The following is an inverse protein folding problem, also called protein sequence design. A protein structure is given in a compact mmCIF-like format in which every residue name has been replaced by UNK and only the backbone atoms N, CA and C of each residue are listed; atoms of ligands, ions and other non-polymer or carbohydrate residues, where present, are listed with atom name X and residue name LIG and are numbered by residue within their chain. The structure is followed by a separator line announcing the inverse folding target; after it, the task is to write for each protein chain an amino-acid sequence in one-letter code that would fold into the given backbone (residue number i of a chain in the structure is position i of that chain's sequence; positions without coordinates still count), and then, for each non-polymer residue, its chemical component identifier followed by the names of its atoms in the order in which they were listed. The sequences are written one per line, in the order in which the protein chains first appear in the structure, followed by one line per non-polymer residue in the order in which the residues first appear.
data_IF_452535611468
#
_entry.id   IF_452535611468
#
_cell.length_a   1.000
_cell.length_b   1.000
_cell.length_c   1.000
_cell.angle_alpha   90.00
_cell.angle_beta   90.00
_cell.angle_gamma   90.00
#
_symmetry.space_group_name_H-M   'P 1'
#
loop_
_entity.id
_entity.type
_entity.pdbx_description
1 polymer ?
#
# COMPACT_ATOMS: atom_id res chain seq x y z
N UNK A 1 -20.67 -2.84 -13.75
CA UNK A 1 -18.96 -3.19 -15.07
C UNK A 1 -18.03 -4.05 -13.99
N UNK A 2 -17.63 -4.84 -14.90
CA UNK A 2 -16.64 -5.59 -13.93
C UNK A 2 -15.24 -5.01 -14.60
N UNK A 3 -14.30 -4.39 -13.19
CA UNK A 3 -13.43 -4.15 -13.70
C UNK A 3 -12.10 -5.28 -13.49
N UNK A 4 -11.26 -5.35 -14.15
CA UNK A 4 -9.98 -6.56 -14.30
C UNK A 4 -8.93 -5.83 -13.90
N UNK A 5 -8.08 -5.76 -12.79
CA UNK A 5 -7.22 -5.16 -11.75
C UNK A 5 -6.50 -5.91 -12.33
N UNK A 6 -5.21 -5.65 -12.56
CA UNK A 6 -4.11 -6.53 -12.73
C UNK A 6 -3.28 -6.83 -11.52
N UNK A 7 -2.51 -8.23 -11.45
CA UNK A 7 -1.53 -9.02 -10.40
C UNK A 7 -0.29 -8.28 -10.52
N UNK A 8 0.18 -8.05 -9.42
CA UNK A 8 2.03 -8.10 -9.52
C UNK A 8 2.02 -9.16 -8.40
N UNK A 9 3.28 -9.80 -9.18
CA UNK A 9 3.61 -11.21 -8.79
C UNK A 9 4.91 -10.88 -7.34
N UNK A 10 4.59 -11.36 -6.61
CA UNK A 10 5.69 -11.15 -5.44
C UNK A 10 7.26 -12.47 -5.96
N UNK A 11 7.80 -12.23 -5.39
CA UNK A 11 9.34 -13.38 -5.02
C UNK A 11 9.04 -14.68 -3.59
N UNK A 12 7.97 -14.39 -3.24
CA UNK A 12 7.36 -15.29 -2.54
C UNK A 12 6.24 -16.15 -3.30
N UNK A 13 6.22 -15.88 -4.72
CA UNK A 13 5.51 -16.82 -5.59
C UNK A 13 3.37 -16.37 -6.12
N UNK A 14 3.12 -15.91 -4.83
CA UNK A 14 2.24 -14.92 -4.97
C UNK A 14 1.71 -13.65 -4.78
N UNK A 15 0.61 -13.47 -5.36
CA UNK A 15 0.45 -11.85 -6.14
C UNK A 15 -0.65 -11.20 -5.43
N UNK A 16 -0.34 -9.94 -5.58
CA UNK A 16 -1.34 -8.52 -5.08
C UNK A 16 -2.10 -7.98 -5.96
N UNK A 17 -3.42 -7.48 -5.96
CA UNK A 17 -3.86 -6.80 -6.99
C UNK A 17 -3.45 -5.79 -6.98
N UNK A 18 -3.05 -5.06 -8.44
CA UNK A 18 -2.16 -3.47 -8.45
C UNK A 18 -2.68 -2.79 -8.07
N UNK A 19 -3.74 -2.53 -7.78
CA UNK A 19 -4.94 -1.28 -7.43
C UNK A 19 -5.99 -1.98 -6.04
N UNK A 20 -5.62 -1.13 -4.96
CA UNK A 20 -6.11 -1.12 -3.36
C UNK A 20 -6.60 -0.01 -3.32
N UNK A 21 -7.48 0.11 -2.18
CA UNK A 21 -8.18 0.55 -1.59
C UNK A 21 -7.95 0.60 -0.07
N UNK A 22 -7.15 1.66 0.34
CA UNK A 22 -6.87 2.48 1.62
C UNK A 22 -7.51 2.95 2.28
N UNK A 23 -7.19 3.09 4.13
CA UNK A 23 -8.50 3.31 4.68
C UNK A 23 -7.63 4.55 5.75
N UNK A 24 -6.34 5.04 5.27
CA UNK A 24 -5.79 5.96 6.13
C UNK A 24 -6.60 7.15 6.69
N UNK A 25 -7.02 7.79 8.09
CA UNK A 25 -7.77 8.36 8.22
C UNK A 25 -9.25 8.48 7.79
N UNK A 26 -9.30 7.27 8.24
CA UNK A 26 -11.18 7.08 8.06
C UNK A 26 -11.13 6.24 9.54
N UNK A 27 -12.43 6.85 9.88
CA UNK A 27 -12.68 6.19 11.30
C UNK A 27 -13.34 5.19 11.34
N UNK A 28 -13.44 4.67 12.16
CA UNK A 28 -13.79 3.03 11.85
C UNK A 28 -15.21 2.31 11.76
N UNK A 29 -16.30 3.48 12.30
CA UNK A 29 -17.65 3.51 11.75
C UNK A 29 -18.11 3.65 10.12
N UNK A 30 -17.02 5.09 9.50
CA UNK A 30 -17.11 5.12 7.97
C UNK A 30 -16.31 4.14 7.50
N UNK A 31 -15.52 3.23 7.85
CA UNK A 31 -13.96 2.42 7.23
C UNK A 31 -15.41 1.55 7.02
N UNK A 32 -16.55 0.91 7.71
CA UNK A 32 -17.08 -0.38 7.24
C UNK A 32 -17.84 0.14 6.27
N UNK A 33 -18.71 1.07 6.11
CA UNK A 33 -19.09 1.79 5.12
C UNK A 33 -18.29 1.52 4.11
N UNK A 34 -17.27 2.35 3.61
CA UNK A 34 -16.70 2.95 2.33
C UNK A 34 -15.64 1.69 1.62
N UNK A 35 -15.46 0.30 3.01
CA UNK A 35 -14.82 -0.83 2.50
C UNK A 35 -15.94 -1.57 1.77
N UNK A 36 -16.93 -1.57 2.84
CA UNK A 36 -18.40 -2.42 2.14
C UNK A 36 -18.69 -2.01 0.57
N UNK A 37 -18.90 -0.32 0.30
CA UNK A 37 -18.55 0.02 -1.02
C UNK A 37 -17.59 0.21 -2.24
N UNK A 38 -16.07 -0.53 -1.62
CA UNK A 38 -15.13 -0.54 -2.36
C UNK A 38 -14.93 -2.20 -2.84
N UNK A 39 -15.93 -3.09 -1.64
CA UNK A 39 -15.57 -3.98 -2.24
C UNK A 39 -17.29 -4.87 -3.27
N UNK A 40 -18.00 -3.97 -2.90
CA UNK A 40 -19.45 -3.91 -4.18
C UNK A 40 -19.19 -3.26 -5.49
N UNK A 41 -18.26 -2.18 -5.29
CA UNK A 41 -17.55 -1.88 -6.62
C UNK A 41 -16.32 -2.70 -7.20
N UNK A 42 -15.95 -3.67 -5.83
CA UNK A 42 -14.88 -4.28 -7.10
C UNK A 42 -13.75 -4.30 -7.36
N UNK A 43 -13.35 -4.18 -5.98
CA UNK A 43 -12.02 -3.98 -5.01
C UNK A 43 -11.77 -5.40 -4.32
N UNK A 44 -10.70 -5.64 -4.16
CA UNK A 44 -10.54 -7.21 -3.84
C UNK A 44 -8.78 -6.83 -3.09
N UNK A 45 -8.51 -5.90 -2.82
CA UNK A 45 -7.31 -5.34 -2.30
C UNK A 45 -7.95 -3.93 -1.26
N UNK A 46 -7.24 -4.66 0.02
CA UNK A 46 -7.99 -3.52 1.17
C UNK A 46 -6.53 -3.40 2.38
N UNK A 47 -5.81 -1.92 2.19
CA UNK A 47 -5.23 -1.55 2.87
C UNK A 47 -5.25 -1.18 4.37
N UNK A 48 -5.10 -1.34 5.36
CA UNK A 48 -5.45 -0.74 6.78
C UNK A 48 -4.11 -0.84 7.73
N UNK A 49 -3.73 -0.06 9.08
CA UNK A 49 -3.31 -0.20 10.06
C UNK A 49 -3.78 -0.17 11.38
N UNK A 50 -2.65 -1.35 12.15
CA UNK A 50 -3.11 -1.40 13.96
C UNK A 50 -3.48 0.08 14.25
N UNK A 51 -2.10 1.17 13.68
CA UNK A 51 -2.49 2.50 14.70
C UNK A 51 -3.91 3.70 13.22
N UNK A 52 -4.22 3.06 12.52
CA UNK A 52 -5.26 3.67 12.11
C UNK A 52 -6.45 3.73 13.21
N UNK A 53 -6.61 2.75 13.60
CA UNK A 53 -7.54 2.89 14.72
C UNK A 53 -9.11 2.19 13.79
N UNK A 54 -8.84 1.21 12.84
CA UNK A 54 -10.42 1.17 12.49
C UNK A 54 -10.49 -0.09 11.65
N UNK A 55 -9.20 -1.08 11.92
CA UNK A 55 -9.59 -2.44 12.00
C UNK A 55 -10.65 -3.55 12.20
N UNK A 56 -11.50 -3.00 12.94
CA UNK A 56 -12.60 -3.73 13.63
C UNK A 56 -13.81 -3.36 12.25
N UNK A 57 -13.61 -1.87 12.00
CA UNK A 57 -14.75 -1.35 10.93
C UNK A 57 -14.48 -2.25 9.84
N UNK A 58 -13.03 -2.53 9.29
CA UNK A 58 -12.74 -2.72 7.94
C UNK A 58 -13.44 -4.41 8.26
N UNK A 59 -12.78 -4.89 9.23
CA UNK A 59 -13.13 -6.18 9.25
C UNK A 59 -15.05 -6.80 9.47
N UNK A 60 -15.77 -5.79 9.98
CA UNK A 60 -17.23 -6.34 10.00
C UNK A 60 -17.40 -5.89 8.55
N UNK A 61 -16.92 -5.36 7.65
CA UNK A 61 -17.56 -4.72 5.78
C UNK A 61 -16.63 -6.12 5.41
N UNK A 62 -15.92 -6.74 5.74
CA UNK A 62 -15.40 -8.06 4.77
C UNK A 62 -16.45 -9.14 5.56
N UNK A 63 -16.68 -8.98 6.34
CA UNK A 63 -17.52 -10.40 6.81
C UNK A 63 -18.86 -10.06 6.52
N UNK A 64 -19.42 -8.63 6.29
CA UNK A 64 -21.04 -8.69 5.58
C UNK A 64 -20.87 -8.65 4.01
N UNK A 65 -19.54 -8.50 3.40
CA UNK A 65 -19.60 -8.12 2.21
C UNK A 65 -20.47 -9.03 0.89
N UNK A 66 -20.69 -10.29 1.40
CA UNK A 66 -20.74 -11.37 0.51
C UNK A 66 -19.76 -11.89 -0.04
N UNK A 67 -18.50 -11.27 0.09
CA UNK A 67 -17.57 -11.79 -1.02
C UNK A 67 -16.69 -12.98 0.10
N UNK A 68 -16.18 -13.94 -0.54
CA UNK A 68 -15.22 -15.15 0.18
C UNK A 68 -14.20 -14.39 0.75
N UNK A 69 -13.81 -14.78 1.51
CA UNK A 69 -12.39 -14.11 2.63
C UNK A 69 -10.76 -14.27 1.32
N UNK A 70 -11.17 -15.71 1.21
CA UNK A 70 -10.02 -15.84 -0.03
C UNK A 70 -9.79 -15.28 -1.17
N UNK A 71 -11.18 -14.45 -1.19
CA UNK A 71 -10.93 -13.41 -2.91
C UNK A 71 -10.40 -12.39 -2.41
N UNK A 72 -10.80 -12.17 -0.88
CA UNK A 72 -10.07 -10.51 -0.94
C UNK A 72 -8.55 -10.30 -0.43
N UNK A 73 -7.68 -10.08 -0.76
CA UNK A 73 -6.24 -9.58 -0.31
C UNK A 73 -6.14 -8.14 0.62
N UNK A 74 -5.66 -9.02 2.06
CA UNK A 74 -6.05 -8.17 3.33
C UNK A 74 -4.50 -7.54 3.70
N UNK A 75 -4.34 -6.22 4.51
CA UNK A 75 -2.99 -5.82 4.31
C UNK A 75 -3.05 -4.82 5.79
N UNK A 76 -2.18 -5.78 6.55
CA UNK A 76 -2.49 -4.86 8.23
C UNK A 76 -1.00 -4.14 8.20
N UNK A 77 -0.65 -3.60 9.32
CA UNK A 77 0.46 -3.19 9.76
C UNK A 77 1.15 -3.19 10.91
N UNK A 78 2.21 -3.59 11.53
CA UNK A 78 2.67 -3.65 13.16
C UNK A 78 3.08 -1.55 13.30
N UNK A 79 2.48 -1.39 14.21
CA UNK A 79 2.72 0.05 14.48
C UNK A 79 3.98 0.32 15.41
N UNK A 80 4.90 1.39 15.25
CA UNK A 80 5.90 1.45 16.38
C UNK A 80 6.47 1.38 17.19
N UNK A 81 5.01 1.80 18.52
CA UNK A 81 5.07 1.12 19.85
C UNK A 81 4.99 -0.12 19.66
N UNK A 82 4.73 -1.40 19.45
CA UNK A 82 4.20 -2.24 19.22
C UNK A 82 5.44 -3.06 18.21
N UNK A 83 7.03 -2.92 18.21
CA UNK A 83 7.65 -3.24 17.64
C UNK A 83 8.80 -4.02 18.72
N UNK A 84 9.15 -5.50 18.25
CA UNK A 84 10.03 -6.21 19.12
C UNK A 84 9.97 -7.38 18.55
N UNK A 85 10.35 -8.70 19.09
CA UNK A 85 10.15 -10.09 18.65
C UNK A 85 8.71 -10.44 19.58
N UNK A 86 8.78 -10.55 20.74
CA UNK A 86 7.25 -10.65 21.47
C UNK A 86 6.08 -9.97 20.85
N UNK A 87 6.39 -8.24 21.66
CA UNK A 87 5.37 -7.79 21.27
C UNK A 87 4.58 -7.54 19.65
N UNK A 88 5.86 -8.43 18.99
CA UNK A 88 4.94 -8.04 17.58
C UNK A 88 3.77 -9.18 17.25
N UNK A 89 4.40 -10.27 18.08
CA UNK A 89 2.93 -11.37 18.03
C UNK A 89 1.81 -11.02 18.72
N UNK A 90 1.81 -9.93 19.80
CA UNK A 90 0.63 -9.62 20.87
C UNK A 90 0.32 -9.14 20.08
N UNK A 91 0.88 -7.77 19.12
CA UNK A 91 -0.04 -6.93 18.45
C UNK A 91 -0.44 -7.37 16.96
N UNK A 92 -0.01 -8.43 16.40
CA UNK A 92 -0.57 -9.38 15.29
C UNK A 92 -1.76 -10.16 15.92
N UNK A 93 -1.52 -10.51 17.11
CA UNK A 93 -3.28 -11.47 17.40
C UNK A 93 -4.19 -10.44 18.09
N UNK A 94 -3.90 -9.00 18.56
CA UNK A 94 -4.78 -8.12 18.29
C UNK A 94 -5.48 -7.50 16.98
N UNK A 95 -4.35 -7.69 16.17
CA UNK A 95 -4.86 -7.09 14.69
C UNK A 95 -5.85 -8.41 14.37
N UNK A 96 -5.84 -9.76 14.73
CA UNK A 96 -6.44 -10.72 13.55
C UNK A 96 -8.09 -10.14 14.51
N UNK A 97 -7.75 -10.19 15.93
CA UNK A 97 -9.16 -10.34 16.99
C UNK A 97 -10.16 -9.09 16.43
N UNK A 98 -9.51 -7.73 15.85
CA UNK A 98 -10.31 -6.25 15.40
C UNK A 98 -10.52 -6.82 13.98
N UNK A 99 -10.08 -7.79 13.14
CA UNK A 99 -10.49 -8.14 12.00
C UNK A 99 -11.40 -9.39 11.87
N UNK A 100 -11.55 -9.57 12.75
CA UNK A 100 -11.98 -10.92 12.92
C UNK A 100 -12.31 -12.18 11.77
N UNK A 101 -10.44 -12.11 11.56
CA UNK A 101 -10.44 -13.17 10.79
C UNK A 101 -8.87 -14.17 11.42
N UNK A 102 -8.98 -15.06 10.77
CA UNK A 102 -7.92 -16.09 11.36
C UNK A 102 -6.10 -15.67 10.49
N UNK A 103 -6.32 -14.77 9.50
CA UNK A 103 -5.00 -15.03 8.77
C UNK A 103 -5.42 -13.52 7.78
N UNK A 104 -4.00 -12.99 7.71
CA UNK A 104 -3.74 -11.69 6.46
C UNK A 104 -2.98 -12.22 5.71
N UNK A 105 -3.58 -11.44 4.46
CA UNK A 105 -2.87 -11.57 3.12
C UNK A 105 -1.25 -11.22 3.25
N UNK A 106 -0.86 -10.08 3.90
CA UNK A 106 0.12 -9.35 3.92
C UNK A 106 0.28 -8.04 5.61
N UNK A 107 1.58 -8.64 6.09
CA UNK A 107 1.84 -8.09 7.41
C UNK A 107 3.05 -7.32 6.93
N UNK A 108 2.93 -5.93 7.51
CA UNK A 108 4.16 -5.29 7.26
C UNK A 108 4.48 -4.41 8.46
N UNK A 109 5.77 -4.32 8.47
CA UNK A 109 6.16 -3.45 9.80
C UNK A 109 6.13 -1.72 9.22
N UNK A 110 5.06 -1.13 9.66
CA UNK A 110 4.73 0.46 9.15
C UNK A 110 5.51 1.44 8.90
N UNK A 111 6.83 1.65 9.93
CA UNK A 111 8.04 2.39 9.63
C UNK A 111 8.97 1.35 10.06
N UNK A 112 10.08 1.89 9.81
CA UNK A 112 11.63 0.89 10.26
C UNK A 112 11.73 1.61 11.67
N UNK A 113 12.19 2.72 11.91
CA UNK A 113 12.28 3.82 13.21
C UNK A 113 13.62 3.02 13.27
N UNK A 114 14.67 3.66 13.09
CA UNK A 114 15.97 3.08 12.75
C UNK A 114 16.72 3.37 14.41
N UNK A 115 16.08 4.99 15.63
CA UNK A 115 16.45 5.04 16.29
C UNK A 115 15.74 4.34 17.45
N UNK A 116 14.77 3.36 17.45
CA UNK A 116 14.64 1.85 18.01
C UNK A 116 15.23 0.87 18.12
N UNK A 117 15.77 0.75 17.17
CA UNK A 117 16.65 -0.58 16.77
C UNK A 117 15.93 -1.55 17.11
N UNK A 118 14.42 -1.86 16.83
CA UNK A 118 13.71 -2.62 17.11
C UNK A 118 13.54 -3.58 15.98
N UNK A 119 13.25 -2.97 14.57
CA UNK A 119 12.52 -3.15 13.20
C UNK A 119 13.05 -4.86 12.93
N UNK A 120 14.52 -5.10 13.19
CA UNK A 120 14.87 -5.63 12.51
C UNK A 120 14.61 -6.95 14.20
N UNK A 121 14.62 -7.16 15.26
CA UNK A 121 13.39 -8.33 15.65
C UNK A 121 11.77 -8.58 15.34
N UNK A 122 11.77 -7.29 15.01
CA UNK A 122 9.97 -6.80 14.20
C UNK A 122 10.23 -8.19 13.20
N UNK A 123 11.06 -8.00 12.24
CA UNK A 123 11.21 -8.80 10.69
C UNK A 123 11.07 -9.97 11.49
N UNK A 124 12.26 -10.64 12.07
CA UNK A 124 12.43 -12.18 12.66
C UNK A 124 11.22 -12.31 13.37
N UNK A 125 10.22 -11.61 13.52
CA UNK A 125 9.20 -11.72 14.48
C UNK A 125 7.92 -12.54 13.39
N UNK A 126 7.72 -11.55 12.12
CA UNK A 126 6.65 -11.56 11.29
C UNK A 126 7.58 -12.88 9.87
N UNK A 127 8.43 -12.73 9.90
CA UNK A 127 9.28 -14.38 9.51
C UNK A 127 8.68 -15.67 9.89
N UNK A 128 8.55 -15.75 11.73
CA UNK A 128 8.02 -16.33 12.65
C UNK A 128 6.57 -16.70 12.16
N UNK A 129 5.33 -15.54 12.17
CA UNK A 129 4.31 -15.57 11.99
C UNK A 129 4.10 -16.57 10.39
N UNK A 130 4.73 -15.68 9.32
CA UNK A 130 4.28 -16.64 8.26
C UNK A 130 4.83 -17.63 8.21
N UNK A 131 6.08 -18.42 8.82
CA UNK A 131 5.92 -20.03 9.25
C UNK A 131 4.80 -20.78 9.64
N UNK A 132 4.43 -20.07 10.65
CA UNK A 132 2.98 -20.44 11.10
C UNK A 132 1.92 -20.49 10.29
N UNK A 133 1.63 -19.51 9.05
CA UNK A 133 0.46 -19.48 8.11
C UNK A 133 -0.17 -18.50 8.96
N UNK A 134 -0.12 -17.49 9.37
CA UNK A 134 -0.67 -17.09 10.68
C UNK A 134 -0.89 -15.82 9.09
N UNK A 135 -0.10 -15.25 8.35
CA UNK A 135 0.40 -14.18 7.58
C UNK A 135 1.14 -15.56 6.02
N UNK A 136 0.20 -14.85 5.18
CA UNK A 136 0.59 -15.87 4.35
C UNK A 136 2.01 -14.73 3.37
N UNK A 137 2.29 -13.51 3.25
CA UNK A 137 3.21 -12.60 2.70
C UNK A 137 3.35 -11.43 3.80
N UNK A 138 5.07 -11.15 3.63
CA UNK A 138 5.61 -10.04 4.81
C UNK A 138 6.30 -9.20 4.16
N UNK A 139 6.21 -8.36 4.71
CA UNK A 139 7.08 -6.91 4.13
C UNK A 139 7.03 -5.74 4.66
N UNK A 140 7.68 -4.79 4.54
CA UNK A 140 7.54 -3.46 4.70
C UNK A 140 7.19 -2.21 4.35
N UNK A 141 7.18 -1.21 5.41
CA UNK A 141 7.22 0.38 4.53
C UNK A 141 8.10 1.25 5.02
N UNK A 142 7.69 2.24 4.40
CA UNK A 142 8.90 3.13 5.18
C UNK A 142 10.30 3.07 5.65
N UNK A 143 10.84 2.27 5.03
CA UNK A 143 12.08 1.49 5.28
C UNK A 143 13.25 3.02 4.64
N UNK A 144 14.81 2.81 5.53
CA UNK A 144 15.63 3.56 4.68
C UNK A 144 16.12 2.77 3.59
N UNK A 145 17.13 2.78 2.87
CA UNK A 145 17.70 1.63 2.13
C UNK A 145 18.54 0.60 3.12
N UNK A 146 19.13 1.39 4.19
CA UNK A 146 20.60 0.88 4.87
C UNK A 146 19.69 -0.13 5.37
N UNK A 147 18.57 0.11 6.13
CA UNK A 147 17.51 -0.79 7.09
C UNK A 147 16.67 -1.72 6.74
N UNK A 148 16.54 -1.29 4.91
CA UNK A 148 16.11 -2.59 4.02
C UNK A 148 17.11 -3.69 3.49
N UNK A 149 18.14 -3.02 3.59
CA UNK A 149 19.44 -3.99 3.39
C UNK A 149 19.86 -4.54 4.15
N UNK A 150 19.74 -3.92 5.16
CA UNK A 150 20.31 -4.99 6.97
C UNK A 150 19.40 -6.06 6.88
N UNK A 151 18.08 -5.89 7.18
CA UNK A 151 16.71 -7.09 7.52
C UNK A 151 16.94 -8.15 6.33
N UNK A 152 17.49 -7.75 5.08
CA UNK A 152 18.00 -9.09 3.85
C UNK A 152 19.16 -9.99 4.16
N UNK A 153 20.10 -9.06 4.38
CA UNK A 153 21.89 -9.26 4.97
C UNK A 153 21.76 -10.37 6.24
N UNK A 154 21.23 -10.26 7.15
CA UNK A 154 20.64 -10.61 9.07
C UNK A 154 19.91 -11.98 8.50
N UNK A 155 18.94 -11.53 8.02
CA UNK A 155 17.62 -13.28 8.00
C UNK A 155 18.20 -13.68 6.57
N UNK A 156 18.50 -13.46 5.28
CA UNK A 156 17.94 -13.83 3.96
C UNK A 156 16.97 -13.90 3.61
N UNK A 157 16.06 -13.37 4.18
CA UNK A 157 14.73 -13.17 3.56
C UNK A 157 14.46 -12.03 3.19
N UNK A 158 14.25 -11.91 2.14
CA UNK A 158 13.64 -10.23 0.76
C UNK A 158 12.32 -10.53 1.49
N UNK A 159 12.15 -9.03 2.00
CA UNK A 159 10.57 -8.70 1.88
C UNK A 159 9.67 -8.37 0.67
N UNK A 160 8.27 -9.17 0.37
CA UNK A 160 7.94 -9.10 -0.66
C UNK A 160 7.44 -8.12 -1.97
N UNK A 161 7.22 -6.81 -0.80
CA UNK A 161 6.69 -5.81 -0.93
C UNK A 161 7.35 -4.23 -0.17
N UNK A 162 7.62 -3.50 -0.57
CA UNK A 162 7.90 -2.40 0.19
C UNK A 162 6.65 -1.12 -0.09
N UNK A 163 6.08 -0.78 0.76
CA UNK A 163 5.51 0.27 0.90
C UNK A 163 6.21 1.90 1.19
N UNK A 164 5.94 2.74 -0.05
CA UNK A 164 6.40 4.06 0.42
C UNK A 164 5.70 4.89 0.28
N UNK A 165 6.20 6.27 0.53
CA UNK A 165 5.59 7.45 -0.29
C UNK A 165 5.69 7.24 -1.78
N UNK A 166 5.00 7.32 -2.65
CA UNK A 166 5.50 7.63 -4.25
C UNK A 166 4.00 8.21 -5.10
N UNK A 167 4.35 9.22 -5.82
CA UNK A 167 3.37 9.83 -6.28
C UNK A 167 4.11 10.49 -7.47
N UNK A 168 3.92 11.37 -8.90
CA UNK A 168 4.69 11.90 -9.74
C UNK A 168 5.66 13.16 -9.33
N UNK A 169 5.52 13.88 -8.48
CA UNK A 169 6.25 14.59 -7.34
C UNK A 169 7.54 14.05 -6.82
N UNK A 170 6.95 13.10 -6.62
CA UNK A 170 8.30 12.20 -5.52
C UNK A 170 8.38 10.65 -6.13
N UNK A 171 8.94 10.57 -7.18
CA UNK A 171 8.98 8.91 -7.86
C UNK A 171 10.15 7.85 -7.16
N UNK A 172 10.85 8.29 -6.05
CA UNK A 172 11.69 7.59 -5.38
C UNK A 172 12.86 6.66 -6.34
N UNK A 173 13.25 6.88 -7.66
CA UNK A 173 14.39 6.31 -8.08
C UNK A 173 14.68 5.49 -7.96
N UNK A 174 15.68 6.09 -6.84
CA UNK A 174 16.90 5.22 -6.19
C UNK A 174 16.14 4.11 -5.41
N UNK A 175 15.34 4.28 -4.40
CA UNK A 175 15.20 3.46 -3.90
C UNK A 175 14.06 2.38 -4.68
N UNK A 176 13.50 2.19 -5.51
CA UNK A 176 12.95 1.20 -6.49
C UNK A 176 14.14 0.61 -7.85
N UNK A 177 15.24 1.55 -7.72
CA UNK A 177 16.28 0.71 -8.13
C UNK A 177 16.52 -0.60 -7.11
N UNK A 178 16.67 -0.49 -5.88
CA UNK A 178 16.70 -1.55 -5.01
C UNK A 178 16.02 -2.63 -4.51
N UNK A 179 14.51 -1.99 -4.86
CA UNK A 179 13.26 -2.84 -5.35
C UNK A 179 13.82 -3.52 -6.56
N UNK A 180 14.02 -3.65 -7.14
CA UNK A 180 14.05 -3.88 -8.19
C UNK A 180 15.37 -5.15 -8.36
N UNK A 181 16.79 -4.89 -7.63
CA UNK A 181 17.62 -4.90 -7.51
C UNK A 181 17.50 -6.63 -6.73
N UNK A 182 16.29 -6.40 -5.48
CA UNK A 182 15.64 -8.05 -4.60
C UNK A 182 14.83 -8.29 -5.20
N UNK A 183 13.85 -7.59 -6.02
CA UNK A 183 12.59 -8.23 -7.00
C UNK A 183 11.59 -8.17 -5.73
N UNK A 184 11.91 -6.93 -5.05
CA UNK A 184 10.62 -6.37 -4.16
C UNK A 184 9.51 -5.73 -4.92
N UNK A 185 8.07 -5.95 -4.78
CA UNK A 185 7.03 -5.29 -5.38
C UNK A 185 7.21 -3.85 -4.68
N UNK A 186 7.22 -2.66 -5.36
CA UNK A 186 6.56 -1.44 -4.80
C UNK A 186 5.21 -1.02 -4.88
N UNK A 187 5.16 -0.72 -3.44
CA UNK A 187 3.71 -0.25 -2.91
C UNK A 187 3.55 1.73 -2.84
N UNK A 188 2.82 2.19 -3.56
CA UNK A 188 2.70 3.48 -3.18
C UNK A 188 1.44 3.67 -2.81
N UNK A 189 1.80 4.29 -1.24
CA UNK A 189 0.78 5.34 -0.50
C UNK A 189 0.94 7.10 -0.82
N UNK A 190 -0.35 7.30 -0.02
CA UNK A 190 -1.09 8.43 -1.01
C UNK A 190 -0.35 8.84 -2.78
N UNK A 191 -0.76 8.14 -3.14
CA UNK A 191 -0.54 8.00 -4.64
C UNK A 191 -0.84 8.93 -5.81
N UNK A 192 -1.88 9.69 -5.06
CA UNK A 192 -2.59 11.14 -5.98
C UNK A 192 -1.97 11.98 -5.14
N UNK A 193 -0.65 12.41 -4.31
CA UNK A 193 -0.24 13.15 -3.51
C UNK A 193 -0.89 14.19 -2.67
N UNK A 194 -1.71 13.11 -1.81
CA UNK A 194 -2.71 13.79 -0.63
C UNK A 194 -2.11 15.25 -0.32
N UNK A 195 -3.06 16.03 -0.22
CA UNK A 195 -2.74 18.05 0.50
C UNK A 195 -2.05 18.60 -0.65
N UNK A 196 -1.04 17.88 -1.80
CA UNK A 196 -0.23 18.56 -3.19
C UNK A 196 -1.29 19.20 -3.94
N UNK A 197 -1.00 20.14 -4.75
CA UNK A 197 -1.66 20.42 -6.13
C UNK A 197 -1.42 20.02 -7.42
N UNK A 198 -0.78 18.00 -6.84
CA UNK A 198 -0.80 17.68 -8.16
C UNK A 198 -2.01 17.21 -9.34
N UNK A 199 -3.22 17.11 -8.24
CA UNK A 199 -4.11 16.81 -9.74
C UNK A 199 -4.50 18.08 -10.10
N UNK A 200 -4.02 19.19 -10.15
CA UNK A 200 -4.52 20.74 -10.98
C UNK A 200 -3.54 21.03 -12.11
N UNK A 201 -2.45 19.67 -11.67
CA UNK A 201 -0.82 19.96 -12.59
C UNK A 201 -1.13 20.28 -13.95
N UNK A 202 -1.25 21.03 -14.58
CA UNK A 202 -1.94 21.50 -15.84
C UNK A 202 -1.10 20.12 -17.24
N UNK A 203 -0.20 19.34 -17.11
CA UNK A 203 0.62 18.27 -17.52
C UNK A 203 -0.26 17.34 -17.59
N UNK A 204 -1.23 16.89 -16.15
CA UNK A 204 -1.65 15.84 -15.94
C UNK A 204 -3.55 16.26 -16.77
N UNK A 205 -3.37 17.47 -16.37
CA UNK A 205 -5.12 17.95 -17.12
C UNK A 205 -5.31 17.69 -18.71
N UNK A 206 -3.94 17.75 -18.98
CA UNK A 206 -4.04 18.08 -20.78
C UNK A 206 -3.91 16.58 -21.43
N UNK A 207 -3.30 15.21 -20.21
CA UNK A 207 -2.77 14.25 -20.80
C UNK A 207 -4.48 13.59 -20.04
N UNK A 208 -5.49 13.77 -19.21
CA UNK A 208 -6.49 13.41 -18.98
C UNK A 208 -7.63 13.38 -20.22
N UNK A 209 -7.59 15.06 -20.28
CA UNK A 209 -8.40 15.54 -22.12
C UNK A 209 -8.34 14.79 -22.85
N UNK A 210 -7.16 13.93 -23.34
CA UNK A 210 -6.66 13.40 -24.79
C UNK A 210 -7.09 12.09 -24.38
N UNK A 211 -7.41 11.29 -22.83
CA UNK A 211 -8.09 10.03 -22.59
C UNK A 211 -8.93 9.92 -22.19
N UNK A 212 -9.98 11.30 -22.07
CA UNK A 212 -11.30 11.28 -21.91
C UNK A 212 -11.51 10.40 -20.04
N UNK A 213 -10.63 10.90 -19.36
CA UNK A 213 -10.00 10.99 -17.95
C UNK A 213 -10.23 11.78 -17.48
N UNK A 214 -9.80 11.75 -15.61
CA UNK A 214 -9.43 12.44 -14.55
C UNK A 214 -7.99 12.40 -14.29
N UNK A 215 -7.61 13.84 -14.27
CA UNK A 215 -5.81 13.78 -13.39
C UNK A 215 -5.65 12.41 -12.84
N UNK A 216 -6.98 12.38 -11.73
CA UNK A 216 -6.57 11.12 -10.75
C UNK A 216 -6.38 9.85 -11.18
N UNK A 217 -7.34 9.39 -12.37
CA UNK A 217 -7.42 8.18 -13.52
C UNK A 217 -5.93 8.07 -14.25
N UNK A 218 -5.51 9.17 -14.82
CA UNK A 218 -4.08 9.06 -15.19
C UNK A 218 -2.72 9.13 -14.67
N UNK A 219 -3.28 9.72 -13.11
CA UNK A 219 -2.24 9.41 -11.88
C UNK A 219 -2.33 7.56 -11.86
N UNK A 220 -3.30 7.06 -11.55
CA UNK A 220 -3.29 5.49 -10.82
C UNK A 220 -2.73 4.87 -11.85
N UNK A 221 -3.49 5.43 -13.32
CA UNK A 221 -2.78 4.43 -14.87
C UNK A 221 -0.98 4.68 -14.79
N UNK A 222 -0.34 5.77 -14.31
CA UNK A 222 0.86 5.56 -14.93
C UNK A 222 1.56 5.01 -13.17
N UNK A 223 0.33 4.78 -12.77
CA UNK A 223 1.34 3.82 -11.18
C UNK A 223 1.15 2.27 -12.04
N UNK A 224 0.21 1.59 -12.37
CA UNK A 224 0.02 0.61 -12.96
C UNK A 224 1.13 0.46 -14.13
N UNK A 225 0.93 1.65 -15.33
CA UNK A 225 2.13 1.14 -16.09
C UNK A 225 3.45 0.98 -16.12
N UNK A 226 3.64 1.60 -14.30
CA UNK A 226 5.21 1.41 -14.26
C UNK A 226 5.29 0.42 -13.39
N UNK A 227 4.15 -0.68 -13.38
CA UNK A 227 4.35 -2.38 -12.24
C UNK A 227 4.12 -1.93 -10.57
N UNK A 228 3.70 -0.53 -10.20
CA UNK A 228 3.55 -0.23 -8.54
C UNK A 228 2.49 -0.25 -8.54
N UNK A 229 2.21 -1.21 -7.16
CA UNK A 229 0.73 -1.07 -6.52
C UNK A 229 0.29 0.46 -6.02
N UNK A 230 -0.95 0.69 -6.02
CA UNK A 230 -0.88 1.78 -5.49
C UNK A 230 -2.37 1.83 -4.75
N UNK A 231 -2.50 2.24 -3.72
CA UNK A 231 -3.21 2.17 -2.90
C UNK A 231 -4.09 3.81 -2.38
N UNK A 232 -4.86 4.45 -3.42
CA UNK A 232 -5.79 5.43 -2.68
C UNK A 232 -6.95 5.12 -1.99
N UNK A 233 -7.12 6.40 -1.05
CA UNK A 233 -8.02 6.63 -0.29
C UNK A 233 -9.23 7.62 -1.09
N UNK A 234 -10.34 7.00 -0.40
CA UNK A 234 -11.52 8.47 -0.70
C UNK A 234 -12.88 7.50 -0.13
N UNK A 235 -13.32 8.75 0.70
CA UNK A 235 -14.78 8.38 1.43
C UNK A 235 -16.12 8.84 0.39
N UNK A 236 -15.90 9.30 -0.86
CA UNK A 236 -16.63 9.53 -1.69
C UNK A 236 -17.44 8.25 -2.65
N UNK A 237 -18.14 7.68 -2.55
CA UNK A 237 -18.72 6.43 -3.49
C UNK A 237 -17.90 6.98 -4.96
N UNK A 238 -18.23 7.92 -5.54
CA UNK A 238 -17.97 8.38 -7.08
C UNK A 238 -16.56 8.45 -7.19
N UNK A 239 -15.93 8.50 -5.96
CA UNK A 239 -14.26 8.52 -6.23
C UNK A 239 -13.62 7.14 -6.16
N UNK A 240 -14.29 6.39 -4.95
CA UNK A 240 -14.14 5.10 -5.20
C UNK A 240 -14.16 4.41 -6.47
N UNK A 241 -15.33 4.68 -7.18
CA UNK A 241 -15.58 4.36 -8.44
C UNK A 241 -14.36 4.58 -9.47
N UNK A 242 -14.36 5.71 -9.82
CA UNK A 242 -13.55 6.51 -10.37
C UNK A 242 -12.16 5.87 -10.13
N UNK A 243 -11.67 6.22 -8.90
CA UNK A 243 -10.16 5.22 -8.70
C UNK A 243 -9.92 3.87 -9.65
N UNK A 244 -10.94 3.10 -9.17
CA UNK A 244 -11.05 1.57 -9.80
C UNK A 244 -11.05 1.89 -11.73
N UNK A 245 -11.99 2.41 -11.54
CA UNK A 245 -12.09 2.68 -13.25
C UNK A 245 -10.27 3.48 -14.31
N UNK A 246 -9.09 3.85 -13.34
CA UNK A 246 -8.41 4.01 -14.10
C UNK A 246 -7.43 2.79 -14.83
N UNK A 247 -8.16 1.37 -14.19
CA UNK A 247 -7.44 0.29 -14.95
C UNK A 247 -7.81 0.62 -16.26
N UNK A 248 -8.84 0.94 -16.76
CA UNK A 248 -9.59 1.24 -18.06
C UNK A 248 -8.36 2.23 -19.09
N UNK A 249 -7.77 3.24 -18.23
CA UNK A 249 -6.90 4.08 -19.03
C UNK A 249 -5.80 3.75 -19.60
N UNK A 250 -5.25 3.88 -20.58
CA UNK A 250 -4.03 3.38 -21.25
C UNK A 250 -3.25 4.58 -22.00
N UNK A 251 -2.25 4.64 -21.32
CA UNK A 251 -1.11 6.06 -21.56
C UNK A 251 -0.42 5.51 -22.61
N UNK A 252 0.26 6.58 -22.99
CA UNK A 252 1.44 6.06 -24.10
C UNK A 252 2.50 6.42 -23.42
N UNK A 253 3.69 5.91 -23.95
CA UNK A 253 4.32 6.03 -23.54
C UNK A 253 5.50 7.62 -23.19
N UNK A 254 4.67 8.47 -24.12
CA UNK A 254 5.10 10.20 -23.80
C UNK A 254 4.40 10.42 -23.14
N UNK A 255 3.06 9.90 -22.54
CA UNK A 255 2.54 10.89 -21.07
C UNK A 255 2.87 10.14 -20.02
N UNK A 256 3.71 8.50 -19.88
CA UNK A 256 4.21 7.98 -19.15
C UNK A 256 5.30 9.19 -18.90
N UNK A 257 6.02 9.45 -19.68
CA UNK A 257 7.80 10.16 -19.61
C UNK A 257 7.23 11.97 -19.36
N UNK A 258 6.10 12.03 -19.59
CA UNK A 258 5.75 13.55 -19.72
C UNK A 258 5.18 13.57 -17.54
N UNK A 259 4.54 12.32 -17.50
CA UNK A 259 4.32 12.32 -16.13
C UNK A 259 5.42 11.81 -15.20
N UNK A 260 6.73 11.58 -15.49
CA UNK A 260 7.92 11.17 -15.04
C UNK A 260 8.56 12.03 -14.43
N UNK A 261 8.77 12.95 -15.50
CA UNK A 261 9.28 14.75 -15.44
C UNK A 261 9.01 15.60 -14.84
N UNK A 262 7.72 15.29 -13.83
CA UNK A 262 7.12 16.25 -12.92
C UNK A 262 8.11 15.77 -11.42
N UNK A 263 8.66 14.77 -11.11
CA UNK A 263 9.17 14.03 -10.28
C UNK A 263 10.56 14.80 -9.42
N UNK A 264 10.80 15.82 -8.17
CA UNK A 264 11.29 16.86 -7.76
C UNK A 264 12.15 16.25 -6.49
N UNK A 265 13.09 16.35 -6.07
CA UNK A 265 13.90 16.09 -4.75
C UNK A 265 12.94 16.93 -3.81
N UNK A 266 12.27 17.93 -3.66
CA UNK A 266 11.29 18.55 -2.84
C UNK A 266 9.69 17.84 -2.89
N UNK A 267 9.50 16.90 -3.66
CA UNK A 267 8.47 16.33 -3.77
C UNK A 267 7.52 15.90 -2.55
N UNK A 268 8.72 15.18 -1.76
CA UNK A 268 8.03 14.61 -0.59
C UNK A 268 7.03 15.36 0.14
N UNK A 269 6.33 14.97 0.67
CA UNK A 269 4.79 15.56 1.32
C UNK A 269 4.78 14.31 3.16
N UNK A 270 5.24 13.62 2.94
CA UNK A 270 4.81 12.91 4.34
C UNK A 270 6.57 12.89 4.99
N UNK A 271 6.52 12.19 6.49
CA UNK A 271 7.85 12.38 7.11
C UNK A 271 9.00 11.77 6.88
N UNK A 272 9.84 12.05 7.11
CA UNK A 272 11.24 11.08 6.14
C UNK A 272 11.84 9.99 7.15
N UNK A 273 11.58 8.70 6.39
CA UNK A 273 11.58 7.68 7.46
C UNK A 273 13.21 7.20 7.87
N UNK A 274 14.21 8.22 7.85
CA UNK A 274 14.98 8.09 8.61
C UNK A 274 15.50 8.79 9.90
N UNK A 275 14.39 9.85 10.09
CA UNK A 275 14.37 10.83 10.86
C UNK A 275 12.99 11.07 11.25
N UNK A 276 12.65 9.99 11.71
CA UNK A 276 10.66 10.08 12.00
C UNK A 276 10.89 10.15 13.68
N UNK A 277 10.06 11.01 14.67
CA UNK A 277 10.01 11.12 16.11
C UNK A 277 8.82 10.72 16.54
N UNK A 278 7.79 10.46 15.80
CA UNK A 278 6.59 10.06 16.75
C UNK A 278 5.86 7.99 16.38
#
# INVERSE_FOLDING_TARGET
MSYNVPNVKFNDGRSIPQLGYGVWQVEDEVAEKVVATALEIGYRHIDTAAIYGNEAGVGRAIANSGVAREDIFLTTKLWNSDQGYESAFEAFEASLDKLGTDYVDLYLIHWAKPQQGLYLNSWRALIELQKQGKVRSIGVSNFPEEQLREIIEETGVVPVIHQIELHPYFSQEALRAVHAEYGIATQAWSPLGNGSDLLQNPVLAEIAERHGATPAQVVLAWHLAKGTVAIPKSVTPSRIEENLASVNVKLTAEDIAAVDALSTPEGRIGADPANIDF
#
